data_IF_253286472265
#
_entry.id   IF_253286472265
#
_cell.length_a   1.000
_cell.length_b   1.000
_cell.length_c   1.000
_cell.angle_alpha   90.00
_cell.angle_beta   90.00
_cell.angle_gamma   90.00
#
_symmetry.space_group_name_H-M   'P 1'
#
loop_
_entity.id
_entity.type
_entity.pdbx_description
1 polymer ?
#
# COMPACT_ATOMS: atom_id res chain seq x y z
N UNK A 1 -1.93 -5.20 20.36
CA UNK A 1 -2.93 -4.10 20.00
C UNK A 1 -2.15 -3.25 19.15
N UNK A 2 -2.22 -3.72 18.05
CA UNK A 2 -1.31 -2.77 16.78
C UNK A 2 -1.87 -0.75 17.12
N UNK A 3 -0.64 -0.60 17.41
CA UNK A 3 -0.05 0.75 18.06
C UNK A 3 -0.59 1.69 16.48
N UNK A 4 -1.70 2.26 16.51
CA UNK A 4 -1.70 3.34 14.87
C UNK A 4 -1.16 4.59 15.14
N UNK A 5 -0.66 4.86 16.43
CA UNK A 5 0.41 6.33 16.60
C UNK A 5 1.32 6.10 15.48
N UNK A 6 2.22 5.10 16.53
CA UNK A 6 3.54 4.89 15.71
C UNK A 6 3.40 4.98 14.54
N UNK A 7 2.49 4.01 13.58
CA UNK A 7 2.47 4.37 12.07
C UNK A 7 2.52 5.44 11.57
N UNK A 8 1.34 6.49 12.06
CA UNK A 8 1.34 7.70 11.36
C UNK A 8 2.33 8.09 12.11
N UNK A 9 3.39 8.38 12.75
CA UNK A 9 4.95 8.87 13.00
C UNK A 9 5.41 8.48 11.55
N UNK A 10 6.12 7.31 11.79
CA UNK A 10 6.77 6.62 10.53
C UNK A 10 5.72 7.05 9.31
N UNK A 11 4.72 7.00 8.88
CA UNK A 11 4.08 7.80 7.53
C UNK A 11 4.21 9.39 7.34
N UNK A 12 4.71 10.15 8.45
CA UNK A 12 4.86 11.30 8.71
C UNK A 12 3.21 12.18 8.47
N UNK A 13 2.50 10.91 8.73
CA UNK A 13 0.86 11.75 8.45
C UNK A 13 0.03 11.43 9.42
N UNK A 14 -1.02 12.47 9.64
CA UNK A 14 -1.69 11.96 11.23
C UNK A 14 -3.44 11.98 9.78
N UNK A 15 -3.88 10.90 10.11
CA UNK A 15 -4.97 10.35 9.81
C UNK A 15 -6.16 11.52 10.37
N UNK A 16 -7.21 12.04 9.12
CA UNK A 16 -8.28 12.75 10.57
C UNK A 16 -9.07 11.55 10.76
N UNK A 17 -9.62 10.67 10.07
CA UNK A 17 -9.89 9.15 10.26
C UNK A 17 -9.18 8.24 10.56
N UNK A 18 -8.62 7.85 11.73
CA UNK A 18 -7.60 6.75 12.13
C UNK A 18 -8.41 5.24 11.39
N UNK A 19 -10.00 5.44 11.42
CA UNK A 19 -10.42 4.08 11.18
C UNK A 19 -9.86 3.75 9.64
N UNK A 20 -9.63 4.63 8.90
CA UNK A 20 -9.47 4.29 7.57
C UNK A 20 -7.59 4.01 7.98
N UNK A 21 -7.20 4.00 8.39
CA UNK A 21 -5.81 3.44 8.79
C UNK A 21 -5.88 1.85 8.95
N UNK A 22 -6.59 2.28 10.13
CA UNK A 22 -6.86 0.54 10.60
C UNK A 22 -7.37 -0.63 9.56
N UNK A 23 -8.68 0.34 9.16
CA UNK A 23 -8.97 -0.97 7.52
C UNK A 23 -7.82 -1.06 6.63
N UNK A 24 -6.70 -0.11 5.94
CA UNK A 24 -5.90 -0.16 5.04
C UNK A 24 -4.93 -1.49 5.77
N UNK A 25 -4.47 -1.33 7.20
CA UNK A 25 -3.61 -2.39 7.61
C UNK A 25 -4.37 -3.77 7.70
N UNK A 26 -5.51 -3.94 7.77
CA UNK A 26 -6.10 -5.26 7.60
C UNK A 26 -6.73 -5.99 6.79
N UNK A 27 -5.60 -7.53 6.96
CA UNK A 27 -5.78 -8.29 6.01
C UNK A 27 -6.86 -9.16 5.45
N UNK A 28 -7.63 -9.81 4.56
CA UNK A 28 -8.50 -10.15 4.36
C UNK A 28 -8.67 -11.71 5.08
N UNK A 29 -7.62 -11.97 5.50
CA UNK A 29 -7.27 -13.54 6.22
C UNK A 29 -7.39 -13.07 7.39
N UNK A 30 -7.71 -11.82 7.98
CA UNK A 30 -8.54 -11.40 9.66
C UNK A 30 -9.57 -11.00 9.31
N UNK A 31 -10.58 -10.82 8.73
CA UNK A 31 -11.54 -10.90 8.81
C UNK A 31 -12.63 -12.00 8.04
N UNK A 32 -12.42 -12.80 7.25
CA UNK A 32 -12.50 -14.57 6.93
C UNK A 32 -13.78 -14.20 5.53
N UNK A 33 -13.81 -15.69 5.43
CA UNK A 33 -14.97 -15.98 3.93
C UNK A 33 -16.30 -15.26 4.14
N UNK A 34 -16.83 -14.14 5.27
CA UNK A 34 -17.95 -13.65 5.26
C UNK A 34 -17.52 -12.25 5.90
N UNK A 35 -16.21 -11.43 4.55
CA UNK A 35 -16.18 -10.31 5.63
C UNK A 35 -17.05 -8.82 4.55
N UNK A 36 -17.19 -8.13 5.35
CA UNK A 36 -18.43 -6.55 4.87
C UNK A 36 -17.25 -5.94 4.00
N UNK A 37 -17.30 -5.60 2.71
CA UNK A 37 -16.52 -4.86 1.89
C UNK A 37 -15.91 -3.27 3.38
N UNK A 38 -16.13 -3.39 4.19
CA UNK A 38 -15.46 -2.23 5.55
C UNK A 38 -15.18 -2.75 6.75
N UNK A 39 -14.85 -4.21 6.35
CA UNK A 39 -14.10 -4.89 7.50
C UNK A 39 -12.33 -5.26 7.35
N UNK A 40 -11.71 -5.04 6.10
CA UNK A 40 -10.41 -5.31 4.85
C UNK A 40 -10.32 -4.67 4.22
N UNK A 41 -8.56 -4.40 3.94
CA UNK A 41 -8.22 -3.32 3.38
C UNK A 41 -8.67 -3.74 1.42
N UNK A 42 -9.63 -4.65 1.24
CA UNK A 42 -9.41 -5.11 -0.21
C UNK A 42 -9.98 -3.95 -0.79
N UNK A 43 -11.08 -3.04 -0.62
CA UNK A 43 -11.54 -2.23 -1.44
C UNK A 43 -10.61 -0.58 -1.66
N UNK A 44 -9.51 -0.70 -0.54
CA UNK A 44 -8.61 0.01 -0.44
C UNK A 44 -7.19 -0.21 -1.47
N UNK A 45 -7.03 -1.53 -1.05
CA UNK A 45 -6.05 -1.69 -1.92
C UNK A 45 -6.15 -1.57 -3.43
N UNK A 46 -7.35 -1.93 -4.50
CA UNK A 46 -7.96 -1.31 -5.67
C UNK A 46 -7.90 -0.09 -5.94
N UNK A 47 -8.48 0.47 -5.03
CA UNK A 47 -8.25 2.11 -5.22
C UNK A 47 -6.32 2.66 -5.20
N UNK A 48 -6.08 1.88 -4.60
CA UNK A 48 -4.43 2.44 -4.17
C UNK A 48 -3.35 1.95 -5.11
N UNK A 49 -3.70 0.54 -5.95
CA UNK A 49 -2.77 0.22 -6.49
C UNK A 49 -2.98 1.66 -7.85
N UNK A 50 -4.44 1.94 -8.59
CA UNK A 50 -4.42 2.91 -9.16
C UNK A 50 -3.87 4.23 -9.04
N UNK A 51 -3.69 4.40 -7.55
CA UNK A 51 -2.97 5.82 -7.65
C UNK A 51 -1.35 5.68 -7.47
N UNK A 52 -1.12 4.62 -6.80
CA UNK A 52 0.09 4.52 -6.63
C UNK A 52 0.81 4.62 -7.94
N UNK A 53 0.44 3.53 -9.07
CA UNK A 53 0.83 3.57 -10.50
C UNK A 53 0.75 5.24 -11.20
N UNK A 54 -0.50 5.68 -10.76
CA UNK A 54 -0.34 7.32 -11.52
C UNK A 54 0.67 7.87 -10.85
N UNK A 55 1.12 7.93 -9.46
CA UNK A 55 2.20 8.74 -8.86
C UNK A 55 3.77 8.32 -8.96
N UNK A 56 3.64 6.84 -9.70
CA UNK A 56 5.03 6.09 -10.19
C UNK A 56 5.09 6.46 -11.50
N UNK A 57 4.05 6.64 -12.41
CA UNK A 57 4.07 7.16 -13.86
C UNK A 57 4.25 8.70 -13.92
N UNK A 58 3.85 9.61 -13.22
CA UNK A 58 3.77 10.59 -13.21
C UNK A 58 5.90 10.95 -12.82
N UNK A 59 5.99 10.21 -11.93
CA UNK A 59 7.18 10.68 -11.54
C UNK A 59 8.35 9.92 -12.87
N UNK A 60 8.18 9.31 -12.93
CA UNK A 60 8.86 8.35 -14.30
C UNK A 60 8.95 9.20 -15.38
N UNK A 61 7.57 9.73 -15.85
CA UNK A 61 7.86 11.01 -16.87
C UNK A 61 8.42 12.37 -16.70
N UNK A 62 8.63 13.10 -15.23
CA UNK A 62 9.17 14.06 -15.15
C UNK A 62 10.75 13.77 -14.93
N UNK A 63 11.33 12.51 -14.70
CA UNK A 63 12.77 12.11 -14.71
C UNK A 63 13.31 11.47 -15.96
N UNK A 64 12.69 11.15 -16.56
CA UNK A 64 12.90 10.31 -17.64
C UNK A 64 12.49 10.96 -18.83
N UNK A 65 12.50 12.32 -19.47
CA UNK A 65 11.67 13.09 -20.60
C UNK A 65 12.45 12.60 -21.96
N UNK A 66 13.81 11.66 -21.83
CA UNK A 66 13.71 11.28 -23.24
C UNK A 66 13.55 9.99 -23.68
N UNK A 67 12.41 9.30 -22.42
CA UNK A 67 12.49 8.28 -22.54
C UNK A 67 10.80 7.55 -23.50
N UNK A 68 10.89 6.88 -24.13
CA UNK A 68 9.41 6.36 -24.91
C UNK A 68 8.79 5.50 -23.43
N UNK A 69 7.58 5.11 -24.42
CA UNK A 69 6.32 4.62 -23.21
C UNK A 69 6.52 3.68 -22.42
N UNK A 70 6.79 2.71 -23.72
CA UNK A 70 7.73 0.93 -23.48
C UNK A 70 8.51 1.06 -22.55
N UNK A 71 9.47 2.22 -22.32
CA UNK A 71 10.82 1.87 -21.52
C UNK A 71 9.86 2.49 -19.93
N UNK A 72 9.36 3.49 -20.13
CA UNK A 72 8.41 4.30 -18.63
C UNK A 72 7.51 2.83 -18.43
N UNK A 73 6.67 2.46 -19.32
CA UNK A 73 5.84 1.30 -18.85
C UNK A 73 7.14 -0.18 -18.29
N UNK A 74 8.02 -0.57 -18.63
CA UNK A 74 8.69 -1.23 -17.86
C UNK A 74 9.36 -0.97 -16.47
N UNK A 75 9.68 0.34 -16.74
CA UNK A 75 9.89 0.71 -15.34
C UNK A 75 8.80 0.76 -14.39
N UNK A 76 8.19 1.33 -14.50
CA UNK A 76 6.78 1.27 -13.74
C UNK A 76 6.56 0.04 -13.62
N UNK A 77 6.21 -0.69 -13.99
CA UNK A 77 6.30 -2.72 -13.52
C UNK A 77 7.00 -3.17 -12.58
N UNK A 78 8.63 -2.48 -13.25
CA UNK A 78 9.64 -3.33 -11.77
C UNK A 78 9.95 -2.37 -10.67
N UNK A 79 8.76 -1.22 -10.82
CA UNK A 79 8.62 -0.14 -9.28
C UNK A 79 7.32 -0.97 -9.18
N UNK A 80 6.35 -1.25 -9.60
CA UNK A 80 4.97 -1.58 -9.05
C UNK A 80 4.91 -3.17 -9.00
N UNK A 81 4.95 -3.89 -7.96
CA UNK A 81 5.23 -5.39 -7.82
C UNK A 81 5.17 -5.56 -6.92
N UNK A 82 4.60 -6.46 -6.83
CA UNK A 82 4.59 -7.31 -4.98
C UNK A 82 6.08 -7.22 -4.43
N UNK A 83 6.83 -7.83 -4.92
CA UNK A 83 8.28 -7.62 -4.48
C UNK A 83 8.57 -6.44 -3.86
N UNK A 84 8.65 -5.38 -4.75
CA UNK A 84 9.63 -3.95 -5.17
C UNK A 84 8.91 -3.55 -3.48
N UNK A 85 7.74 -3.41 -3.89
CA UNK A 85 6.47 -2.84 -2.71
C UNK A 85 6.51 -3.46 -1.22
N UNK A 86 6.82 -4.90 -1.56
CA UNK A 86 7.48 -5.82 -0.06
C UNK A 86 8.09 -4.93 0.70
N UNK A 87 9.42 -5.54 -0.32
CA UNK A 87 11.16 -4.73 0.21
C UNK A 87 10.96 -3.70 0.60
N UNK A 88 9.84 -2.25 -0.06
CA UNK A 88 9.90 -0.98 0.37
C UNK A 88 9.09 -0.81 1.89
N UNK A 89 8.07 -1.69 1.98
CA UNK A 89 7.21 -1.73 3.05
C UNK A 89 8.13 -2.19 4.43
N UNK A 90 8.97 -3.08 4.23
CA UNK A 90 10.27 -3.80 5.24
C UNK A 90 10.75 -2.57 5.71
N UNK A 91 11.47 -1.72 4.30
CA UNK A 91 12.02 -0.77 5.69
C UNK A 91 11.44 0.30 6.16
N UNK A 92 10.04 0.58 5.71
CA UNK A 92 8.84 1.63 6.34
C UNK A 92 8.76 0.66 7.79
N UNK A 93 8.69 -0.70 8.40
CA UNK A 93 8.35 -1.44 9.05
C UNK A 93 6.86 -1.41 9.15
N UNK A 94 6.39 -1.39 8.01
CA UNK A 94 5.27 -1.27 7.80
C UNK A 94 4.58 -3.07 8.24
N UNK A 95 5.29 -4.13 7.74
CA UNK A 95 4.90 -5.69 8.56
C UNK A 95 4.67 -5.58 9.37
N UNK A 96 5.44 -5.71 10.77
CA UNK A 96 4.70 -5.63 11.86
C UNK A 96 3.59 -4.78 12.49
N UNK A 97 3.03 -4.18 11.93
CA UNK A 97 1.63 -3.27 12.28
C UNK A 97 0.52 -4.29 11.25
N UNK A 98 0.43 -4.78 10.47
CA UNK A 98 -0.59 -5.64 9.73
C UNK A 98 -1.42 -6.35 10.56
N UNK A 99 -2.94 -6.35 10.89
CA UNK A 99 -3.69 -7.12 11.27
C UNK A 99 -3.60 -8.74 10.32
N UNK A 100 -3.29 -9.55 10.87
CA UNK A 100 -3.40 -10.67 9.90
C UNK A 100 -4.63 -12.23 10.67
N UNK A 101 -4.89 -13.23 9.87
CA UNK A 101 -5.45 -14.04 10.66
C UNK A 101 -5.07 -15.08 11.30
N UNK A 102 -5.65 -15.94 12.42
CA UNK A 102 -4.83 -17.10 12.65
C UNK A 102 -4.24 -17.77 12.00
N UNK A 103 -2.94 -17.86 11.62
CA UNK A 103 -2.55 -19.21 10.72
C UNK A 103 -1.11 -18.54 9.63
N UNK A 104 -1.16 -17.24 9.71
CA UNK A 104 -0.27 -16.78 8.64
C UNK A 104 0.99 -16.00 9.35
#
# INVERSE_FOLDING_TARGET
MTDLQAIQQTLGHKFRDVSLLQLAITHPSASGNQSKPSDDNQRMEFLGDAILQTVISEALYRLHPEKDEGHLTKARAGLVNGTSLAAKADTLGLGQHLVLGRGQ
#
